data_IF_738022567893
#
_entry.id   IF_738022567893
#
_cell.length_a   1.000
_cell.length_b   1.000
_cell.length_c   1.000
_cell.angle_alpha   90.00
_cell.angle_beta   90.00
_cell.angle_gamma   90.00
#
_symmetry.space_group_name_H-M   'P 1'
#
loop_
_entity.id
_entity.type
_entity.pdbx_description
1 polymer ?
#
# COMPACT_ATOMS: atom_id res chain seq x y z
N UNK A 1 -7.39 5.23 -20.30
CA UNK A 1 -6.14 5.11 -20.08
C UNK A 1 -5.70 4.59 -21.65
N UNK A 2 -4.44 5.23 -22.11
CA UNK A 2 -4.05 5.39 -23.11
C UNK A 2 -3.13 4.20 -23.34
N UNK A 3 -2.27 3.86 -24.67
CA UNK A 3 -1.77 2.62 -24.67
C UNK A 3 -0.93 2.69 -23.99
N UNK A 4 0.06 3.55 -23.61
CA UNK A 4 1.40 3.94 -23.10
C UNK A 4 0.96 3.59 -21.54
N UNK A 5 -0.34 3.62 -20.82
CA UNK A 5 -0.08 3.55 -20.25
C UNK A 5 -0.63 1.68 -19.26
N UNK A 6 -1.12 1.17 -20.82
CA UNK A 6 -1.78 -0.38 -20.53
C UNK A 6 -0.04 -0.77 -20.75
N UNK A 7 0.60 -0.12 -21.38
CA UNK A 7 2.35 -1.03 -21.46
C UNK A 7 3.30 -1.04 -20.35
N UNK A 8 2.92 0.26 -19.72
CA UNK A 8 3.45 0.17 -18.40
C UNK A 8 3.15 -0.30 -16.85
N UNK A 9 1.55 -0.72 -17.15
CA UNK A 9 0.59 -1.48 -16.47
C UNK A 9 1.52 -2.99 -16.35
N UNK A 10 1.68 -3.36 -18.22
CA UNK A 10 1.87 -4.87 -18.02
C UNK A 10 3.77 -4.98 -18.27
N UNK A 11 4.40 -3.70 -17.86
CA UNK A 11 5.88 -4.16 -17.98
C UNK A 11 6.38 -4.15 -15.81
N UNK A 12 5.27 -3.13 -15.08
CA UNK A 12 5.45 -3.43 -13.88
C UNK A 12 4.39 -4.38 -13.17
N UNK A 13 4.10 -5.00 -13.85
CA UNK A 13 2.95 -5.94 -12.91
C UNK A 13 3.31 -6.64 -11.96
N UNK A 14 5.25 -7.44 -12.52
CA UNK A 14 5.37 -8.76 -11.14
C UNK A 14 6.16 -7.68 -10.04
N UNK A 15 6.44 -6.33 -10.10
CA UNK A 15 6.65 -5.39 -9.20
C UNK A 15 5.09 -4.76 -8.11
N UNK A 16 3.65 -4.39 -8.81
CA UNK A 16 2.87 -4.68 -8.32
C UNK A 16 2.67 -5.71 -7.59
N UNK A 17 2.63 -7.21 -7.82
CA UNK A 17 2.37 -7.98 -7.07
C UNK A 17 3.58 -8.13 -6.23
N UNK A 18 4.39 -8.18 -6.29
CA UNK A 18 5.56 -7.59 -5.01
C UNK A 18 5.52 -6.84 -3.90
N UNK A 19 4.66 -5.99 -4.72
CA UNK A 19 4.36 -4.71 -3.96
C UNK A 19 3.28 -4.85 -2.33
N UNK A 20 2.15 -5.90 -3.31
CA UNK A 20 0.66 -6.44 -2.89
C UNK A 20 0.96 -7.39 -1.64
N UNK A 21 1.85 -8.52 -2.34
CA UNK A 21 2.16 -9.29 -1.35
C UNK A 21 2.83 -9.21 -0.44
N UNK A 22 3.71 -8.36 -0.60
CA UNK A 22 4.92 -7.51 0.36
C UNK A 22 4.13 -6.83 1.78
N UNK A 23 3.35 -6.22 1.35
CA UNK A 23 2.26 -5.82 2.04
C UNK A 23 1.73 -6.85 3.38
N UNK A 24 1.09 -7.52 2.00
CA UNK A 24 0.19 -8.65 3.14
C UNK A 24 1.27 -9.51 4.24
N UNK A 25 2.22 -10.02 3.61
CA UNK A 25 3.37 -11.09 4.01
C UNK A 25 3.67 -10.00 5.50
N UNK A 26 4.20 -8.89 5.21
CA UNK A 26 4.51 -7.77 6.50
C UNK A 26 3.76 -7.62 7.66
N UNK A 27 2.40 -7.40 7.04
CA UNK A 27 1.50 -7.31 7.89
C UNK A 27 1.34 -8.65 8.92
N UNK A 28 1.05 -9.44 8.31
CA UNK A 28 0.81 -10.46 9.06
C UNK A 28 1.96 -11.43 10.24
N UNK A 29 3.35 -10.53 9.62
CA UNK A 29 4.45 -10.76 10.56
C UNK A 29 4.56 -10.07 11.71
N UNK A 30 3.79 -8.38 11.22
CA UNK A 30 3.56 -7.38 12.13
C UNK A 30 2.44 -8.02 12.92
N UNK A 31 1.73 -8.67 13.11
CA UNK A 31 0.23 -9.16 13.62
C UNK A 31 0.94 -10.16 14.96
N UNK A 32 1.97 -11.22 13.93
CA UNK A 32 2.29 -12.15 14.63
C UNK A 32 3.52 -11.66 15.84
N UNK A 33 3.76 -10.77 15.59
CA UNK A 33 5.24 -10.31 16.47
C UNK A 33 5.51 -9.18 16.82
N UNK A 34 5.73 -7.95 16.33
CA UNK A 34 5.69 -7.03 15.89
C UNK A 34 4.80 -5.96 16.94
N UNK A 35 3.40 -6.11 17.06
CA UNK A 35 2.40 -5.25 17.55
C UNK A 35 2.29 -5.62 19.14
N UNK A 36 2.96 -6.86 19.22
CA UNK A 36 2.82 -7.38 20.78
C UNK A 36 4.43 -6.76 21.64
N UNK A 37 5.35 -6.01 20.69
CA UNK A 37 6.56 -5.75 20.96
C UNK A 37 6.12 -4.19 20.72
N UNK A 38 5.39 -3.91 20.03
CA UNK A 38 5.52 -1.96 19.79
C UNK A 38 5.09 -1.26 20.82
N UNK A 39 5.99 -0.20 21.47
CA UNK A 39 5.49 0.94 21.89
C UNK A 39 4.33 2.03 21.16
N UNK A 40 3.77 2.51 22.02
CA UNK A 40 2.64 3.48 21.73
C UNK A 40 3.82 4.50 21.35
N UNK A 41 3.20 4.93 19.86
CA UNK A 41 4.35 6.43 19.74
C UNK A 41 3.91 7.95 19.96
N UNK A 42 4.73 8.31 21.09
CA UNK A 42 4.28 9.59 21.50
C UNK A 42 3.69 10.35 20.05
N UNK A 43 2.78 11.54 20.54
CA UNK A 43 2.19 12.43 19.64
C UNK A 43 1.80 11.60 18.42
N UNK A 44 1.45 10.44 18.54
CA UNK A 44 0.12 9.38 17.24
C UNK A 44 -0.94 8.30 18.10
N UNK A 45 -0.79 8.83 19.63
CA UNK A 45 -1.78 7.97 20.31
C UNK A 45 -3.18 7.79 20.16
N UNK A 46 -3.50 8.54 19.50
CA UNK A 46 -4.94 8.68 19.01
C UNK A 46 -5.47 7.86 18.14
N UNK A 47 -3.86 7.01 17.06
CA UNK A 47 -3.86 5.98 16.37
C UNK A 47 -4.13 4.62 16.85
N UNK A 48 -4.55 3.76 16.11
CA UNK A 48 -4.49 2.48 16.56
C UNK A 48 -2.98 1.47 16.34
N UNK A 49 -2.52 0.73 16.45
CA UNK A 49 -1.14 0.02 16.18
C UNK A 49 -1.37 -0.55 14.68
N UNK A 50 -2.96 -0.95 14.10
CA UNK A 50 -2.76 -0.86 13.16
C UNK A 50 -2.47 0.11 12.04
N UNK A 51 -3.39 0.99 12.15
CA UNK A 51 -3.03 2.07 11.87
C UNK A 51 -2.14 2.70 11.47
N UNK A 52 -1.28 2.93 12.86
CA UNK A 52 0.38 2.90 12.16
C UNK A 52 1.12 2.36 11.40
N UNK A 53 1.10 0.92 11.48
CA UNK A 53 1.76 0.15 10.55
C UNK A 53 1.39 0.22 9.54
N UNK A 54 0.04 1.05 8.39
CA UNK A 54 0.10 1.03 7.11
C UNK A 54 0.14 2.72 7.29
N UNK A 55 0.39 3.47 8.13
CA UNK A 55 0.85 4.89 8.02
C UNK A 55 2.41 4.88 7.86
N UNK A 56 3.16 3.84 8.47
CA UNK A 56 4.60 3.94 8.53
C UNK A 56 4.93 3.27 6.87
N UNK A 57 3.70 2.14 6.71
CA UNK A 57 4.06 1.73 5.14
C UNK A 57 4.07 2.60 3.75
N UNK A 58 3.21 3.59 4.27
CA UNK A 58 2.72 4.70 2.96
C UNK A 58 3.97 5.67 3.58
N UNK A 59 4.60 6.13 4.52
CA UNK A 59 5.36 7.06 4.64
C UNK A 59 6.79 6.80 3.92
N UNK A 60 6.87 5.56 3.46
CA UNK A 60 7.98 4.49 2.83
C UNK A 60 7.55 5.19 1.07
N UNK A 61 6.71 5.59 0.62
CA UNK A 61 6.32 5.67 -0.54
C UNK A 61 6.50 7.04 -0.64
N UNK A 62 6.72 8.32 0.11
CA UNK A 62 6.63 9.74 0.26
C UNK A 62 7.81 9.98 -0.59
N UNK A 63 7.90 10.02 -2.28
CA UNK A 63 8.78 10.69 -2.96
C UNK A 63 8.17 12.15 -3.84
N UNK A 64 9.49 12.51 -4.29
CA UNK A 64 9.40 14.00 -4.63
C UNK A 64 9.80 13.81 -6.00
N UNK A 65 9.02 13.64 -7.07
CA UNK A 65 9.38 13.44 -8.38
C UNK A 65 9.95 14.96 -9.62
N UNK A 66 11.45 14.88 -9.87
CA UNK A 66 11.16 15.99 -11.10
C UNK A 66 10.56 15.78 -12.27
N UNK A 67 10.21 16.87 -13.11
CA UNK A 67 9.37 16.07 -14.46
C UNK A 67 10.33 15.75 -15.37
N UNK A 68 11.60 15.83 -14.80
CA UNK A 68 12.85 15.40 -15.86
C UNK A 68 13.06 14.23 -15.91
N UNK A 69 12.24 13.58 -14.81
CA UNK A 69 12.67 12.00 -14.58
C UNK A 69 11.87 11.40 -15.65
N UNK A 70 13.21 10.18 -16.47
CA UNK A 70 13.38 9.27 -17.25
C UNK A 70 12.10 8.23 -16.64
N UNK A 71 11.53 7.25 -17.40
CA UNK A 71 10.69 6.37 -17.44
C UNK A 71 11.59 5.57 -16.83
N UNK A 72 11.05 5.07 -15.59
CA UNK A 72 11.24 3.33 -14.44
C UNK A 72 10.62 2.72 -15.53
N UNK A 73 10.81 1.33 -15.09
CA UNK A 73 10.34 0.38 -15.37
C UNK A 73 8.86 -0.19 -14.30
N UNK A 74 9.23 0.90 -13.30
CA UNK A 74 8.32 0.71 -12.34
C UNK A 74 6.92 2.35 -12.68
N UNK A 75 6.06 1.38 -12.08
CA UNK A 75 4.79 2.78 -12.29
C UNK A 75 5.34 3.63 -10.96
N UNK A 76 4.26 5.04 -11.01
CA UNK A 76 4.76 5.89 -9.88
C UNK A 76 4.70 5.57 -8.17
N UNK A 77 5.08 5.61 -7.40
CA UNK A 77 5.23 5.25 -6.07
C UNK A 77 3.87 5.73 -6.16
N UNK A 78 3.07 6.54 -6.02
CA UNK A 78 1.36 6.79 -5.68
C UNK A 78 0.56 5.58 -5.97
N UNK A 79 0.80 5.53 -7.23
CA UNK A 79 -0.13 4.18 -8.15
C UNK A 79 0.44 3.11 -6.95
N UNK A 80 1.63 2.61 -7.40
CA UNK A 80 2.06 1.21 -6.38
C UNK A 80 1.43 1.20 -4.66
N UNK A 81 1.60 2.13 -4.19
CA UNK A 81 1.18 2.69 -2.97
C UNK A 81 -0.29 2.52 -2.51
N UNK A 82 -0.93 3.07 -3.58
CA UNK A 82 -2.52 2.79 -3.72
C UNK A 82 -3.10 1.39 -4.46
N UNK A 83 -2.61 0.64 -5.09
CA UNK A 83 -3.18 -0.05 -5.83
C UNK A 83 -2.85 -1.95 -4.37
N UNK A 84 -1.70 -1.30 -3.36
CA UNK A 84 -1.27 -2.22 -2.85
C UNK A 84 -2.47 -2.09 -1.59
N UNK A 85 -2.60 -0.64 -1.48
CA UNK A 85 -3.45 -0.37 -0.10
C UNK A 85 -5.07 -0.92 -0.48
N UNK A 86 -5.15 -0.73 -1.98
CA UNK A 86 -7.28 -1.05 -2.44
C UNK A 86 -6.82 -2.54 -2.20
N UNK A 87 -6.01 -2.99 -2.18
CA UNK A 87 -6.39 -4.84 -2.41
C UNK A 87 -6.22 -5.20 -1.00
N UNK A 88 -6.18 -4.83 0.30
CA UNK A 88 -5.57 -5.16 1.39
C UNK A 88 -7.47 -4.93 2.28
N UNK A 89 -7.69 -6.29 2.83
CA UNK A 89 -8.85 -5.58 3.65
C UNK A 89 -8.51 -5.25 5.21
N UNK A 90 -7.62 -5.76 5.47
CA UNK A 90 -6.95 -5.08 6.68
C UNK A 90 -6.68 -3.40 6.78
N UNK A 91 -6.03 -3.30 5.89
CA UNK A 91 -5.88 -1.52 5.32
C UNK A 91 -7.01 -1.36 5.60
N UNK A 92 -8.28 -1.57 4.34
CA UNK A 92 -9.67 -0.88 4.55
C UNK A 92 -10.45 -1.10 6.63
N UNK A 93 -9.79 -2.05 7.20
CA UNK A 93 -10.71 -2.61 8.61
C UNK A 93 -10.22 -1.77 9.51
N UNK A 94 -8.43 -1.31 9.04
CA UNK A 94 -8.13 -0.62 9.84
C UNK A 94 -8.49 1.02 10.32
N UNK A 95 -8.83 1.50 8.86
CA UNK A 95 -9.11 3.03 8.35
C UNK A 95 -10.78 2.76 8.69
N UNK A 96 -11.79 2.23 8.91
CA UNK A 96 -12.83 1.98 8.64
C UNK A 96 -13.53 2.43 6.88
N UNK A 97 -12.57 2.08 6.30
CA UNK A 97 -13.03 2.73 5.20
C UNK A 97 -14.35 1.56 4.39
N UNK A 98 -15.02 3.14 3.79
CA UNK A 98 -16.39 2.44 3.75
C UNK A 98 -16.58 1.42 1.97
N UNK A 99 -17.39 0.35 1.84
CA UNK A 99 -17.07 -0.46 0.72
C UNK A 99 -17.69 0.53 -0.75
N UNK A 100 -18.01 1.82 -0.66
CA UNK A 100 -17.75 2.21 -2.10
C UNK A 100 -16.89 3.32 -1.96
N UNK A 101 -16.03 3.28 -1.12
CA UNK A 101 -14.80 4.71 -1.18
C UNK A 101 -13.50 3.84 -2.26
N UNK A 102 -13.14 5.07 -2.60
CA UNK A 102 -11.80 4.86 -3.53
C UNK A 102 -11.05 3.82 -2.98
N UNK A 103 -10.72 3.73 -1.45
CA UNK A 103 -9.64 3.54 -0.97
C UNK A 103 -9.78 1.69 -0.57
N UNK A 104 -11.06 1.32 -0.69
CA UNK A 104 -11.68 0.19 -0.50
C UNK A 104 -13.05 -0.20 -1.65
N UNK A 105 -12.17 -0.75 -2.95
CA UNK A 105 -13.09 -0.82 -4.01
C UNK A 105 -13.69 -2.32 -3.44
N UNK A 106 -14.42 -3.14 -4.65
CA UNK A 106 -15.70 -4.43 -4.13
C UNK A 106 -14.42 -5.36 -4.59
N UNK A 107 -13.55 -5.27 -6.02
CA UNK A 107 -13.05 -6.04 -6.44
C UNK A 107 -11.84 -5.82 -6.11
N UNK A 108 -11.51 -6.91 -5.73
CA UNK A 108 -9.81 -6.73 -4.76
C UNK A 108 -9.12 -7.50 -5.84
N UNK A 109 -7.93 -7.38 -6.04
CA UNK A 109 -6.89 -8.63 -6.63
C UNK A 109 -6.15 -9.09 -5.47
N UNK A 110 -6.61 -10.47 -5.17
CA UNK A 110 -6.08 -11.64 -3.93
C UNK A 110 -5.00 -12.41 -4.81
N UNK A 111 -3.71 -12.17 -4.45
CA UNK A 111 -2.63 -13.42 -4.81
C UNK A 111 -2.25 -14.23 -3.88
N UNK A 112 -1.90 -15.44 -3.96
CA UNK A 112 -1.65 -16.08 -2.50
C UNK A 112 -2.68 -16.43 -1.39
#
# INVERSE_FOLDING_TARGET
MDSHDMNAAKEGLYENIADHVGLKVAYEAWKANGEKTSARMPGLEKYSQDQLFFLAYTQGWCALRSKSYKLQPHMEERIRMLGSLQNSPEFAEAWKCPTTSFMNPPDKCTIW
#
